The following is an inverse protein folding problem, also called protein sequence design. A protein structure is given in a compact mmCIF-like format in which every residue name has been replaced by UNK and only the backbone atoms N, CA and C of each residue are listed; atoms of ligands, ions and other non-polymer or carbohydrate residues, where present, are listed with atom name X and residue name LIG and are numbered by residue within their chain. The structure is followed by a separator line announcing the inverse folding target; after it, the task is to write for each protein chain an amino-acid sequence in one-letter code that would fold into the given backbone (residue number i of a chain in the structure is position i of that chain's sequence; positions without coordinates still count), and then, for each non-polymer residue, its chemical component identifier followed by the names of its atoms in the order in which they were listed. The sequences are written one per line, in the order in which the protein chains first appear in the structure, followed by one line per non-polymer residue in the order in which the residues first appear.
data_IF_064090452174
#
_entry.id   IF_064090452174
#
_cell.length_a   1.000
_cell.length_b   1.000
_cell.length_c   1.000
_cell.angle_alpha   90.00
_cell.angle_beta   90.00
_cell.angle_gamma   90.00
#
_symmetry.space_group_name_H-M   'P 1'
#
loop_
_entity.id
_entity.type
_entity.pdbx_description
1 polymer ?
#
# COMPACT_ATOMS: atom_id res chain seq x y z
N UNK A 1 6.44 -25.04 12.69
CA UNK A 1 6.95 -23.53 11.62
C UNK A 1 7.88 -22.51 12.74
N UNK A 2 8.67 -22.05 12.59
CA UNK A 2 9.37 -21.07 13.32
C UNK A 2 9.83 -19.82 12.48
N UNK A 3 8.81 -19.22 12.35
CA UNK A 3 9.53 -17.67 11.14
C UNK A 3 9.69 -16.73 12.47
N UNK A 4 11.40 -16.43 11.66
CA UNK A 4 12.12 -15.84 12.61
C UNK A 4 11.94 -14.31 13.23
N UNK A 5 11.01 -14.37 14.20
CA UNK A 5 10.82 -13.09 15.19
C UNK A 5 11.28 -12.05 14.81
N UNK A 6 11.32 -11.01 14.51
CA UNK A 6 11.84 -9.76 14.87
C UNK A 6 11.30 -8.85 15.32
N UNK A 7 11.81 -7.85 16.46
CA UNK A 7 11.64 -7.29 17.73
C UNK A 7 11.60 -6.24 16.73
N UNK A 8 10.96 -4.98 16.57
CA UNK A 8 10.67 -4.21 16.25
C UNK A 8 11.98 -3.26 17.02
N UNK A 9 12.14 -3.45 18.49
CA UNK A 9 12.70 -2.19 18.96
C UNK A 9 15.00 -2.03 18.37
N UNK A 10 14.77 -2.09 17.37
CA UNK A 10 16.29 -1.84 16.72
C UNK A 10 17.31 -2.59 17.60
N UNK A 11 17.45 -3.57 18.10
CA UNK A 11 18.75 -4.50 18.76
C UNK A 11 18.51 -5.87 18.23
N UNK A 12 19.85 -6.43 17.16
CA UNK A 12 20.22 -7.68 16.61
C UNK A 12 21.19 -8.07 17.92
N UNK A 13 20.92 -9.41 17.91
CA UNK A 13 21.75 -9.90 18.73
C UNK A 13 22.44 -11.32 17.27
N UNK A 14 23.66 -10.56 16.51
CA UNK A 14 24.23 -10.92 15.83
C UNK A 14 25.06 -12.17 16.52
N UNK A 15 24.89 -13.67 15.87
CA UNK A 15 25.79 -14.34 15.74
C UNK A 15 26.84 -14.28 15.09
N UNK A 16 27.99 -14.18 15.29
CA UNK A 16 29.35 -14.19 14.41
C UNK A 16 29.55 -14.85 13.59
N UNK A 17 29.77 -14.39 12.17
CA UNK A 17 30.53 -15.18 10.79
C UNK A 17 31.34 -14.08 10.83
N UNK A 18 32.84 -14.49 10.98
CA UNK A 18 33.60 -13.55 10.06
C UNK A 18 34.13 -13.80 8.54
N UNK A 19 33.60 -13.00 7.89
CA UNK A 19 34.71 -12.68 6.41
C UNK A 19 34.64 -11.03 5.77
N UNK A 20 34.99 -10.59 6.06
CA UNK A 20 35.07 -9.42 4.78
C UNK A 20 34.24 -9.23 3.99
N UNK A 21 32.87 -9.31 3.42
CA UNK A 21 32.19 -8.45 2.52
C UNK A 21 31.90 -7.20 3.03
N UNK A 22 32.21 -5.92 1.81
CA UNK A 22 31.75 -4.76 1.82
C UNK A 22 30.51 -3.75 2.70
N UNK A 23 30.68 -3.20 3.51
CA UNK A 23 29.37 -2.68 4.68
C UNK A 23 28.43 -2.01 3.32
N UNK A 24 27.65 -2.64 3.34
CA UNK A 24 25.80 -2.56 2.97
C UNK A 24 25.36 -3.55 4.26
N UNK A 25 24.45 -2.12 4.52
CA UNK A 25 23.43 -2.74 5.72
C UNK A 25 22.11 -2.82 4.78
N UNK A 26 21.90 -4.40 4.56
CA UNK A 26 20.51 -4.61 3.82
C UNK A 26 19.48 -4.45 4.25
N UNK A 27 18.33 -4.01 3.86
CA UNK A 27 17.25 -3.35 4.47
C UNK A 27 16.55 -4.85 5.08
N UNK A 28 15.55 -4.75 5.92
CA UNK A 28 15.33 -5.91 6.67
C UNK A 28 13.70 -5.79 6.74
N UNK A 29 13.39 -6.86 5.91
CA UNK A 29 11.96 -7.01 5.75
C UNK A 29 11.43 -6.30 4.22
N UNK A 30 10.62 -7.05 3.65
CA UNK A 30 10.10 -6.80 2.12
C UNK A 30 9.08 -7.11 2.00
N UNK A 31 7.78 -6.63 2.01
CA UNK A 31 6.54 -7.15 1.47
C UNK A 31 6.45 -6.53 -0.17
N UNK A 32 6.17 -7.49 -1.19
CA UNK A 32 5.91 -6.99 -2.76
C UNK A 32 4.92 -7.80 -3.32
N UNK A 33 4.14 -6.92 -4.65
CA UNK A 33 4.40 -7.30 -6.07
C UNK A 33 3.09 -6.52 -6.49
N UNK A 34 3.39 -6.02 -7.74
CA UNK A 34 4.04 -6.23 -9.09
C UNK A 34 4.59 -4.95 -9.69
N UNK A 35 4.95 -5.23 -11.16
CA UNK A 35 5.79 -3.97 -11.97
C UNK A 35 4.69 -2.40 -12.48
N UNK A 36 5.76 -2.06 -13.28
CA UNK A 36 5.17 -0.90 -13.72
C UNK A 36 5.63 0.48 -12.06
N UNK A 37 5.32 -0.34 -10.79
CA UNK A 37 5.05 1.02 -10.03
C UNK A 37 5.49 0.12 -8.60
N UNK A 38 6.18 0.85 -7.74
CA UNK A 38 6.75 0.18 -6.54
C UNK A 38 6.31 1.11 -4.85
N UNK A 39 6.07 0.64 -3.93
CA UNK A 39 6.05 1.18 -3.09
C UNK A 39 6.05 0.20 -1.66
N UNK A 40 7.23 0.36 -0.34
CA UNK A 40 7.65 -0.89 0.45
C UNK A 40 7.40 -0.75 2.10
N UNK A 41 6.58 -1.57 2.30
CA UNK A 41 6.09 -1.38 3.81
C UNK A 41 7.38 -2.18 4.82
N UNK A 42 7.98 -1.75 5.19
CA UNK A 42 8.78 -1.82 6.59
C UNK A 42 8.56 -2.12 7.72
N UNK A 43 9.49 -3.00 8.14
CA UNK A 43 9.48 -3.55 9.40
C UNK A 43 8.62 -2.25 11.11
N UNK A 44 9.08 -1.35 10.29
CA UNK A 44 8.77 -0.22 11.24
C UNK A 44 7.47 0.68 10.83
N UNK A 45 6.63 0.00 10.09
CA UNK A 45 4.97 -0.31 9.52
C UNK A 45 4.66 0.93 8.23
N UNK A 46 5.97 1.84 7.89
CA UNK A 46 6.16 3.11 7.08
C UNK A 46 5.95 2.22 5.39
N UNK A 47 5.62 3.41 4.51
CA UNK A 47 5.50 3.03 3.29
C UNK A 47 6.75 3.89 2.50
N UNK A 48 7.80 2.81 2.26
CA UNK A 48 9.02 4.33 2.10
C UNK A 48 9.35 3.11 0.49
N UNK A 49 10.33 3.61 -0.49
CA UNK A 49 10.92 3.05 -1.51
C UNK A 49 10.14 3.30 -2.54
N UNK A 50 9.61 4.18 -2.96
CA UNK A 50 8.55 4.39 -3.87
C UNK A 50 9.72 4.61 -5.35
N UNK A 51 9.04 3.39 -6.00
CA UNK A 51 9.79 3.22 -7.36
C UNK A 51 8.15 2.99 -8.44
N UNK A 52 7.41 3.82 -8.28
CA UNK A 52 6.62 4.13 -9.07
C UNK A 52 6.71 4.47 -10.54
N UNK A 53 8.19 5.23 -11.23
CA UNK A 53 8.00 5.22 -12.56
C UNK A 53 10.01 4.78 -12.56
N UNK A 54 9.38 3.76 -13.79
CA UNK A 54 10.87 3.31 -14.13
C UNK A 54 12.09 3.99 -14.16
N UNK A 55 12.70 5.39 -14.01
CA UNK A 55 13.33 6.26 -13.91
C UNK A 55 13.85 6.70 -12.40
N UNK A 56 13.03 6.55 -11.55
CA UNK A 56 12.94 7.06 -10.29
C UNK A 56 12.69 6.36 -9.30
N UNK A 57 13.56 6.19 -7.84
CA UNK A 57 13.38 5.72 -6.77
C UNK A 57 13.64 6.42 -5.46
N UNK A 58 12.74 6.81 -5.02
CA UNK A 58 11.87 8.13 -3.94
C UNK A 58 12.54 7.02 -2.65
N UNK A 59 13.16 6.99 -1.83
CA UNK A 59 13.88 6.17 -0.71
C UNK A 59 13.31 6.67 0.54
N UNK A 60 12.60 7.68 0.37
CA UNK A 60 11.65 8.47 1.69
C UNK A 60 10.72 8.26 1.77
N UNK A 61 9.87 7.82 2.73
CA UNK A 61 8.59 7.57 3.54
C UNK A 61 7.56 8.38 3.04
N UNK A 62 6.18 8.39 2.50
CA UNK A 62 5.27 8.87 2.65
C UNK A 62 4.50 8.58 3.90
N UNK A 63 4.63 9.34 4.64
CA UNK A 63 4.39 9.05 6.38
C UNK A 63 2.91 9.11 6.57
N UNK A 64 2.60 9.76 5.74
CA UNK A 64 0.88 10.14 5.81
C UNK A 64 0.24 8.67 5.25
N UNK A 65 1.31 7.92 4.76
CA UNK A 65 0.40 6.37 4.00
C UNK A 65 0.41 5.46 5.20
N UNK A 66 -0.60 4.90 6.03
CA UNK A 66 -0.39 4.10 7.19
C UNK A 66 -1.87 3.01 7.76
N UNK A 67 -1.92 1.92 8.07
CA UNK A 67 -3.14 1.76 8.90
C UNK A 67 -2.90 2.55 10.33
N UNK A 68 -3.95 2.40 10.80
CA UNK A 68 -4.30 3.33 12.13
C UNK A 68 -5.46 2.62 12.74
N UNK A 69 -6.03 2.12 14.21
CA UNK A 69 -6.49 1.55 14.68
C UNK A 69 -7.43 2.35 15.65
N UNK A 70 -8.38 2.78 16.22
CA UNK A 70 -9.32 3.14 17.27
C UNK A 70 -10.38 1.91 17.77
N UNK A 71 -10.15 1.54 19.02
CA UNK A 71 -10.65 1.10 19.90
C UNK A 71 -12.00 1.68 20.86
N UNK A 72 -12.93 1.29 21.45
CA UNK A 72 -14.08 1.63 22.07
C UNK A 72 -14.40 0.33 22.72
N UNK A 73 -14.23 -0.19 24.02
CA UNK A 73 -14.98 -0.84 24.57
C UNK A 73 -16.10 -0.72 24.98
N UNK A 74 -17.66 -1.50 25.26
CA UNK A 74 -18.63 -1.42 25.98
C UNK A 74 -18.25 -1.13 27.12
N UNK A 75 -19.77 0.08 27.70
CA UNK A 75 -19.34 1.05 28.85
C UNK A 75 -18.71 2.08 28.25
N UNK A 76 -18.01 2.46 27.46
CA UNK A 76 -16.84 3.87 26.75
C UNK A 76 -15.84 4.15 27.94
N UNK A 77 -15.65 3.31 28.59
CA UNK A 77 -14.89 3.43 29.53
C UNK A 77 -13.51 3.38 29.47
N UNK A 78 -12.75 3.10 28.50
CA UNK A 78 -11.62 2.38 27.82
C UNK A 78 -11.52 2.76 26.31
N UNK A 79 -11.27 3.71 25.90
CA UNK A 79 -10.59 3.75 24.34
C UNK A 79 -9.06 3.58 23.95
N UNK A 80 -8.77 3.10 23.04
CA UNK A 80 -7.57 3.19 22.23
C UNK A 80 -7.47 3.51 20.89
N UNK A 81 -6.38 4.33 20.90
CA UNK A 81 -5.82 4.71 19.30
C UNK A 81 -4.29 4.37 18.80
N UNK A 82 -3.91 4.57 18.05
CA UNK A 82 -2.54 4.22 17.37
C UNK A 82 -2.69 4.04 16.22
N UNK A 83 -1.66 4.72 15.46
CA UNK A 83 -1.04 4.22 14.25
C UNK A 83 -0.38 3.07 14.60
N UNK A 84 -0.42 2.07 13.10
CA UNK A 84 -0.12 0.87 13.07
C UNK A 84 1.33 1.06 13.04
N UNK A 85 2.26 1.81 13.42
CA UNK A 85 3.68 2.02 12.96
C UNK A 85 4.60 1.59 14.33
N UNK A 86 5.09 0.80 14.73
CA UNK A 86 5.95 1.21 15.84
C UNK A 86 7.17 1.78 15.78
N UNK A 87 7.78 2.15 16.94
CA UNK A 87 8.96 2.92 17.17
C UNK A 87 8.77 4.46 16.86
N UNK A 88 10.34 5.10 17.08
CA UNK A 88 10.62 6.06 16.49
C UNK A 88 10.73 6.74 15.22
N UNK A 89 9.58 8.00 14.51
CA UNK A 89 9.35 8.11 13.48
C UNK A 89 9.74 10.10 13.18
N UNK A 90 11.19 9.81 12.77
CA UNK A 90 11.91 11.46 12.51
C UNK A 90 11.03 11.97 11.83
N UNK A 91 10.81 13.63 12.26
CA UNK A 91 9.51 14.52 11.84
C UNK A 91 8.42 14.81 12.38
N UNK A 92 8.05 13.76 12.99
CA UNK A 92 6.73 13.53 13.57
C UNK A 92 6.53 14.69 14.70
N UNK A 93 7.37 14.94 15.41
CA UNK A 93 7.51 16.11 16.36
C UNK A 93 7.72 17.73 15.36
N UNK A 94 6.45 18.19 15.41
CA UNK A 94 6.13 19.45 15.59
C UNK A 94 5.01 20.02 16.15
N UNK A 95 5.25 20.66 17.48
CA UNK A 95 4.21 21.00 18.79
C UNK A 95 3.49 21.87 17.69
N UNK A 96 2.09 21.73 17.65
CA UNK A 96 1.12 22.53 17.25
C UNK A 96 0.62 22.42 15.98
N UNK A 97 1.23 21.63 14.86
CA UNK A 97 1.26 21.29 13.75
C UNK A 97 -0.42 20.33 13.68
N UNK A 98 -1.39 20.67 12.71
CA UNK A 98 -2.71 20.37 12.35
C UNK A 98 -2.35 19.37 11.87
N UNK A 99 -1.56 18.83 11.19
CA UNK A 99 -1.08 17.48 10.82
C UNK A 99 -0.98 16.44 11.07
N UNK A 100 -0.19 15.21 10.72
CA UNK A 100 0.04 13.74 11.58
C UNK A 100 0.29 14.08 12.55
N UNK A 101 1.45 15.09 13.23
CA UNK A 101 1.86 15.29 14.83
C UNK A 101 0.56 15.26 15.15
N UNK A 102 -0.83 14.48 15.18
CA UNK A 102 -1.54 15.15 15.85
C UNK A 102 -2.44 13.52 16.14
N UNK A 103 -1.94 12.64 15.75
CA UNK A 103 -2.04 11.49 15.76
C UNK A 103 -1.24 10.72 16.94
N UNK A 104 -2.20 9.40 16.91
CA UNK A 104 -1.79 8.57 17.86
C UNK A 104 -0.30 7.69 17.83
N UNK A 105 1.42 8.47 17.53
CA UNK A 105 2.18 7.73 17.37
C UNK A 105 2.54 6.97 19.02
N UNK A 106 1.99 6.29 18.77
CA UNK A 106 2.28 5.59 20.80
C UNK A 106 2.39 4.41 21.07
N UNK A 107 2.89 3.09 19.45
CA UNK A 107 3.35 1.76 19.43
C UNK A 107 4.62 1.67 19.99
N UNK A 108 4.90 1.39 20.89
CA UNK A 108 6.62 1.21 21.73
C UNK A 108 7.52 0.14 20.64
N UNK A 109 6.16 -1.09 20.05
CA UNK A 109 7.02 -2.28 19.22
C UNK A 109 7.62 -3.01 19.97
N UNK A 110 6.79 -3.17 21.33
CA UNK A 110 7.93 -4.26 22.51
C UNK A 110 6.68 -5.80 22.04
N UNK A 111 6.00 -5.65 21.99
CA UNK A 111 4.76 -6.57 21.70
C UNK A 111 4.01 -6.48 19.76
N UNK A 112 5.49 -6.20 19.63
CA UNK A 112 4.63 -5.79 17.92
C UNK A 112 5.97 -6.87 16.95
N UNK A 113 6.06 -7.66 16.45
CA UNK A 113 6.42 -8.52 15.56
C UNK A 113 5.86 -8.83 14.50
N UNK A 114 7.20 -8.68 13.27
CA UNK A 114 7.29 -9.05 11.76
C UNK A 114 7.95 -10.41 11.07
N UNK A 115 7.27 -10.61 10.50
CA UNK A 115 7.88 -11.64 9.66
C UNK A 115 7.59 -11.64 8.40
N UNK A 116 8.33 -12.27 7.63
CA UNK A 116 8.39 -12.33 6.03
C UNK A 116 8.69 -13.67 5.73
N UNK A 117 7.82 -14.11 4.24
CA UNK A 117 8.09 -15.32 3.48
C UNK A 117 7.40 -14.89 1.88
N UNK A 118 8.45 -14.09 1.85
CA UNK A 118 7.98 -13.46 0.31
C UNK A 118 6.96 -15.10 -0.47
N UNK A 119 5.93 -14.28 -1.14
CA UNK A 119 5.19 -12.90 -1.32
C UNK A 119 4.73 -12.94 -0.41
N UNK A 120 4.76 -13.41 1.14
CA UNK A 120 3.78 -12.93 1.99
C UNK A 120 4.43 -12.82 2.98
N UNK A 121 3.99 -11.34 3.63
CA UNK A 121 4.50 -11.32 4.84
C UNK A 121 3.59 -10.93 6.11
N UNK A 122 3.79 -10.70 7.46
CA UNK A 122 2.86 -10.95 8.56
C UNK A 122 3.34 -9.70 9.48
N UNK A 123 2.57 -8.70 10.08
CA UNK A 123 3.02 -8.09 11.34
C UNK A 123 1.93 -8.16 12.53
N UNK A 124 2.27 -8.83 13.66
CA UNK A 124 1.47 -8.80 14.89
C UNK A 124 1.61 -7.83 16.04
N UNK A 125 0.50 -7.65 16.62
CA UNK A 125 0.91 -6.62 17.65
C UNK A 125 -0.24 -7.27 18.90
N UNK A 126 0.77 -7.78 19.59
CA UNK A 126 0.08 -8.59 20.79
C UNK A 126 0.07 -7.46 22.05
N UNK A 127 -1.16 -6.99 22.40
CA UNK A 127 -1.68 -6.26 23.51
C UNK A 127 -1.05 -4.96 23.11
N UNK A 128 -0.99 -4.13 21.85
CA UNK A 128 -0.69 -3.41 21.73
C UNK A 128 -1.81 -2.61 20.66
N UNK A 129 -2.38 -1.41 20.45
CA UNK A 129 -2.72 -0.62 21.73
C UNK A 129 -3.45 -0.97 23.06
N UNK A 130 -4.29 -1.66 22.88
CA UNK A 130 -5.17 -2.56 23.95
C UNK A 130 -4.60 -3.75 24.33
N UNK A 131 -4.39 -3.87 25.38
CA UNK A 131 -3.79 -5.19 26.26
C UNK A 131 -4.65 -6.73 26.27
N UNK A 132 -6.16 -5.94 25.97
CA UNK A 132 -7.04 -6.99 25.82
C UNK A 132 -7.58 -7.42 24.36
N UNK A 133 -6.75 -6.87 23.04
CA UNK A 133 -6.86 -7.04 21.49
C UNK A 133 -5.63 -7.76 21.14
N UNK A 134 -5.30 -8.49 20.10
CA UNK A 134 -4.61 -9.01 19.72
C UNK A 134 -4.86 -8.51 18.28
N UNK A 135 -3.90 -8.35 17.26
CA UNK A 135 -3.99 -7.84 16.15
C UNK A 135 -2.95 -8.76 15.30
N UNK A 136 -3.24 -8.89 13.92
CA UNK A 136 -2.30 -9.67 13.26
C UNK A 136 -2.77 -9.00 11.36
N UNK A 137 -1.79 -8.21 11.20
CA UNK A 137 -1.82 -8.13 9.60
C UNK A 137 -1.34 -9.47 8.71
N UNK A 138 -2.16 -9.78 7.84
CA UNK A 138 -1.68 -10.89 6.86
C UNK A 138 -0.98 -9.40 5.24
N UNK A 139 -0.67 -9.57 4.94
CA UNK A 139 -0.07 -8.67 3.90
C UNK A 139 0.15 -10.16 2.31
N UNK A 140 -0.33 -9.96 1.67
CA UNK A 140 -0.51 -10.63 0.43
C UNK A 140 -0.98 -10.03 -1.08
N UNK A 141 0.30 -10.57 -1.87
CA UNK A 141 0.45 -10.18 -3.14
C UNK A 141 0.30 -10.94 -3.51
N UNK A 142 -0.47 -11.69 -5.12
CA UNK A 142 -0.07 -12.61 -6.04
C UNK A 142 1.05 -12.81 -6.99
N UNK A 143 2.23 -13.76 -6.41
CA UNK A 143 2.98 -14.62 -6.96
C UNK A 143 2.82 -15.49 -7.30
N UNK A 144 2.80 -15.95 -7.85
CA UNK A 144 2.13 -17.89 -8.09
C UNK A 144 2.89 -18.14 -10.02
N UNK A 145 3.91 -18.62 -9.49
CA UNK A 145 4.82 -19.84 -10.42
C UNK A 145 3.86 -20.09 -11.64
N UNK A 146 4.26 -19.53 -12.86
CA UNK A 146 3.79 -19.88 -14.46
C UNK A 146 2.43 -19.30 -14.08
N UNK A 147 1.65 -18.66 -13.12
CA UNK A 147 0.56 -17.67 -13.24
C UNK A 147 1.03 -16.11 -13.83
N UNK A 148 1.20 -16.22 -15.28
CA UNK A 148 1.06 -14.61 -15.79
C UNK A 148 0.46 -13.71 -15.86
N UNK A 149 -0.71 -14.14 -15.83
CA UNK A 149 -1.64 -12.93 -14.88
C UNK A 149 -2.06 -12.70 -14.18
N UNK A 150 -2.78 -13.40 -12.71
CA UNK A 150 -2.43 -13.31 -11.74
C UNK A 150 -0.84 -12.62 -10.98
N UNK A 151 -0.47 -13.62 -11.49
CA UNK A 151 1.22 -12.42 -10.95
C UNK A 151 1.38 -11.17 -11.28
N UNK A 152 1.03 -11.10 -13.04
CA UNK A 152 1.20 -10.12 -13.23
C UNK A 152 -0.05 -8.68 -12.91
N UNK A 153 -0.20 -8.93 -12.02
CA UNK A 153 -1.46 -7.73 -11.04
C UNK A 153 -0.64 -6.42 -10.53
N UNK A 154 -0.73 -5.48 -10.59
CA UNK A 154 -0.16 -3.84 -9.56
C UNK A 154 -1.27 -3.81 -8.43
N UNK A 155 -1.33 -5.04 -7.39
CA UNK A 155 -1.86 -5.36 -6.60
C UNK A 155 -1.10 -5.84 -5.32
N UNK A 156 -1.91 -5.26 -4.03
CA UNK A 156 -1.80 -5.80 -2.52
C UNK A 156 -2.79 -5.88 -1.97
N UNK A 157 -3.57 -6.86 -0.99
CA UNK A 157 -4.05 -7.21 -0.08
C UNK A 157 -3.85 -6.67 1.69
N UNK A 158 -4.28 -6.25 2.19
CA UNK A 158 -3.87 -6.37 4.14
C UNK A 158 -5.07 -6.80 4.60
N UNK A 159 -4.96 -8.05 5.16
CA UNK A 159 -6.01 -8.81 5.95
C UNK A 159 -5.80 -8.39 7.40
N UNK A 160 -6.50 -7.82 7.93
CA UNK A 160 -6.22 -8.13 9.52
C UNK A 160 -7.54 -8.62 10.38
N UNK A 161 -6.94 -9.51 10.72
CA UNK A 161 -7.36 -10.30 12.11
C UNK A 161 -7.56 -9.87 13.15
N UNK A 162 -8.26 -9.47 13.89
CA UNK A 162 -8.36 -9.03 15.41
C UNK A 162 -9.42 -10.07 16.29
N UNK A 163 -8.74 -10.23 17.81
CA UNK A 163 -8.81 -11.59 18.13
C UNK A 163 -9.28 -10.44 19.83
N UNK A 164 -10.23 -10.26 20.34
CA UNK A 164 -10.59 -10.21 21.26
C UNK A 164 -10.63 -10.57 22.52
N UNK A 165 -9.26 -10.65 23.37
CA UNK A 165 -9.06 -11.61 24.11
C UNK A 165 -9.70 -11.06 25.72
N UNK A 166 -10.12 -9.93 25.97
CA UNK A 166 -10.98 -9.56 27.07
C UNK A 166 -12.50 -9.94 26.99
N UNK A 167 -12.99 -9.61 27.96
CA UNK A 167 -14.65 -9.89 28.39
C UNK A 167 -15.91 -8.71 28.12
N UNK A 168 -15.12 -7.73 27.94
CA UNK A 168 -16.20 -6.97 27.03
C UNK A 168 -16.34 -6.95 26.03
N UNK A 169 -17.10 -6.68 24.91
CA UNK A 169 -16.92 -6.26 23.53
C UNK A 169 -16.57 -5.05 22.97
N UNK A 170 -15.85 -5.42 21.80
CA UNK A 170 -14.88 -4.26 21.30
C UNK A 170 -15.76 -3.59 20.26
N UNK A 171 -16.10 -2.10 20.09
CA UNK A 171 -15.91 -1.37 18.66
C UNK A 171 -14.36 -1.43 18.38
N UNK A 172 -13.81 -2.22 17.22
CA UNK A 172 -12.66 -1.92 16.47
C UNK A 172 -12.46 -1.19 14.79
N UNK A 173 -11.92 0.20 14.82
CA UNK A 173 -12.35 0.99 13.42
C UNK A 173 -10.88 0.84 13.32
N UNK A 174 -10.31 0.27 11.89
CA UNK A 174 -9.31 -0.12 11.28
C UNK A 174 -9.21 1.24 10.32
N UNK A 175 -8.62 2.59 10.04
CA UNK A 175 -8.69 3.56 8.90
C UNK A 175 -6.92 2.94 7.91
N UNK A 176 -7.47 3.01 6.70
CA UNK A 176 -6.42 3.25 5.85
C UNK A 176 -6.23 4.63 5.07
N UNK A 177 -5.03 4.86 5.33
CA UNK A 177 -4.17 6.53 4.64
C UNK A 177 -3.83 6.16 3.79
N UNK A 178 -4.13 7.07 2.68
CA UNK A 178 -3.10 6.51 1.70
C UNK A 178 -3.07 8.39 0.59
N UNK A 179 -1.71 8.78 0.75
CA UNK A 179 -1.45 9.94 -0.44
C UNK A 179 -1.86 10.01 -1.66
N UNK A 180 -2.11 10.76 -2.70
CA UNK A 180 -2.20 10.97 -3.73
C UNK A 180 -0.79 11.23 -4.07
N UNK A 181 0.22 10.54 -4.55
CA UNK A 181 1.00 10.61 -4.61
C UNK A 181 2.15 9.44 -4.99
N UNK A 182 3.44 10.03 -5.85
CA UNK A 182 4.15 8.55 -6.43
C UNK A 182 5.43 8.75 -5.45
N UNK A 183 5.64 9.03 -4.61
CA UNK A 183 6.47 9.29 -4.00
C UNK A 183 7.46 10.95 -3.89
N UNK A 184 8.02 10.83 -2.85
CA UNK A 184 9.03 12.31 -2.88
C UNK A 184 8.01 13.58 -2.71
N UNK A 185 8.04 14.64 -3.18
CA UNK A 185 7.00 15.64 -3.49
C UNK A 185 5.95 15.71 -4.38
N UNK A 186 5.82 14.95 -4.88
CA UNK A 186 4.78 14.28 -6.16
C UNK A 186 3.48 15.12 -5.62
N UNK A 187 3.36 14.89 -4.35
CA UNK A 187 1.62 15.10 -3.69
C UNK A 187 1.65 16.71 -3.93
N UNK A 188 2.49 17.63 -4.39
CA UNK A 188 2.08 18.81 -3.90
C UNK A 188 2.25 19.11 -5.45
N UNK A 189 2.54 18.78 -6.38
CA UNK A 189 2.69 19.26 -7.97
C UNK A 189 1.36 19.71 -8.46
N UNK A 190 -0.18 19.20 -7.57
CA UNK A 190 -1.60 19.77 -8.16
C UNK A 190 -1.95 19.24 -9.24
N UNK A 191 -3.68 19.65 -9.09
CA UNK A 191 -4.55 18.81 -10.13
C UNK A 191 -4.88 17.44 -10.10
N UNK A 192 -4.45 17.13 -8.71
CA UNK A 192 -5.15 15.78 -8.40
C UNK A 192 -5.73 15.66 -7.79
N UNK A 193 -7.00 14.23 -8.24
CA UNK A 193 -8.43 14.25 -8.46
C UNK A 193 -8.59 12.72 -7.40
N UNK A 194 -9.27 12.58 -6.70
CA UNK A 194 -9.91 11.71 -5.98
C UNK A 194 -11.37 11.61 -5.83
N UNK A 195 -12.18 10.22 -6.05
CA UNK A 195 -13.16 9.93 -6.33
C UNK A 195 -13.37 8.54 -5.61
N UNK A 196 -14.50 8.80 -5.06
CA UNK A 196 -15.06 7.94 -4.28
C UNK A 196 -15.80 6.59 -4.87
N UNK A 197 -16.00 5.43 -4.60
CA UNK A 197 -17.17 4.52 -5.29
C UNK A 197 -17.18 3.72 -4.35
N UNK A 198 -18.44 2.96 -4.78
CA UNK A 198 -19.24 2.21 -3.93
C UNK A 198 -19.96 1.12 -4.85
N UNK A 199 -18.96 -0.45 -4.98
CA UNK A 199 -19.26 -1.57 -5.60
C UNK A 199 -20.90 -2.17 -5.01
N UNK A 200 -21.50 -2.87 -5.96
CA UNK A 200 -22.94 -3.75 -5.26
C UNK A 200 -22.56 -4.61 -5.01
N UNK A 201 -21.20 -5.44 -5.19
CA UNK A 201 -20.86 -6.40 -3.78
C UNK A 201 -20.04 -5.72 -2.49
N UNK A 202 -20.62 -4.73 -2.11
CA UNK A 202 -20.05 -4.45 -0.75
C UNK A 202 -18.35 -3.90 -0.71
N UNK A 203 -17.47 -4.28 -1.97
CA UNK A 203 -15.91 -3.38 -2.06
C UNK A 203 -16.61 -2.24 -2.30
N UNK A 204 -16.35 -1.12 -1.09
CA UNK A 204 -15.99 0.23 -1.33
C UNK A 204 -14.65 0.75 -1.20
N UNK A 205 -14.72 2.10 -1.59
CA UNK A 205 -13.12 2.30 -1.67
C UNK A 205 -12.86 4.24 -2.16
N UNK A 206 -11.70 4.50 -2.43
CA UNK A 206 -11.78 5.67 -3.02
C UNK A 206 -10.39 5.36 -4.18
N UNK A 207 -10.57 6.03 -5.43
CA UNK A 207 -9.38 6.28 -6.12
C UNK A 207 -8.86 7.56 -5.83
N UNK A 208 -7.57 7.43 -6.36
CA UNK A 208 -6.31 8.53 -6.17
C UNK A 208 -5.83 9.03 -7.82
N UNK A 209 -6.40 9.92 -8.33
CA UNK A 209 -5.80 10.29 -9.91
C UNK A 209 -4.46 10.70 -9.73
N UNK A 210 -3.97 10.52 -9.96
CA UNK A 210 -2.35 11.02 -9.90
C UNK A 210 -2.07 11.49 -10.97
N UNK A 211 -2.29 12.48 -11.02
CA UNK A 211 -1.35 13.52 -12.72
C UNK A 211 -0.07 14.08 -12.24
N UNK A 212 1.19 13.11 -13.06
CA UNK A 212 2.66 13.15 -12.71
C UNK A 212 2.63 13.88 -14.17
N UNK A 213 3.80 14.79 -13.62
CA UNK A 213 4.82 15.60 -14.34
C UNK A 213 5.33 15.28 -15.22
N UNK A 214 6.20 16.15 -16.78
CA UNK A 214 7.16 15.88 -17.80
C UNK A 214 6.76 14.50 -18.21
N UNK A 215 5.84 14.97 -19.32
CA UNK A 215 5.18 13.81 -20.17
C UNK A 215 4.97 12.45 -19.27
N UNK A 216 5.26 11.99 -18.16
CA UNK A 216 5.42 11.00 -17.68
C UNK A 216 3.46 10.38 -17.56
N UNK A 217 3.37 8.90 -17.50
CA UNK A 217 1.95 9.03 -17.77
C UNK A 217 1.27 8.94 -16.30
N UNK A 218 -0.38 9.31 -16.18
CA UNK A 218 -0.80 9.38 -14.69
C UNK A 218 -0.77 8.34 -14.26
N UNK A 219 -1.15 8.27 -12.83
CA UNK A 219 -1.10 7.09 -11.95
C UNK A 219 -2.46 6.78 -11.23
N UNK A 220 -3.15 6.00 -11.33
CA UNK A 220 -4.50 5.60 -10.33
C UNK A 220 -3.98 4.98 -9.35
N UNK A 221 -4.35 5.46 -8.16
CA UNK A 221 -4.68 3.99 -6.99
C UNK A 221 -5.59 4.06 -6.71
N UNK A 222 -6.13 3.23 -5.89
CA UNK A 222 -7.34 2.66 -5.58
C UNK A 222 -6.88 2.25 -4.03
N UNK A 223 -7.52 2.53 -3.31
CA UNK A 223 -7.64 2.11 -1.80
C UNK A 223 -9.39 1.40 -1.39
N UNK A 224 -9.69 0.35 -1.25
CA UNK A 224 -10.60 -0.23 -0.92
C UNK A 224 -10.70 -1.71 0.61
N UNK A 225 -12.21 -1.38 1.14
CA UNK A 225 -12.26 -2.57 2.26
C UNK A 225 -13.21 -3.09 1.48
N UNK A 226 -13.86 -4.46 1.99
CA UNK A 226 -15.33 -4.97 1.82
C UNK A 226 -16.11 -4.95 2.68
N UNK A 227 -17.77 -4.50 2.52
CA UNK A 227 -18.52 -4.66 3.76
C UNK A 227 -18.74 -5.78 3.83
N UNK A 228 -19.07 -6.26 5.03
CA UNK A 228 -19.40 -7.53 5.71
C UNK A 228 -20.82 -7.69 6.79
N UNK A 229 -21.45 -8.81 7.48
CA UNK A 229 -22.18 -8.44 7.74
C UNK A 229 -21.46 -8.30 9.04
N UNK A 230 -20.60 -8.23 9.70
CA UNK A 230 -19.89 -8.09 10.46
C UNK A 230 -18.70 -6.78 10.67
N UNK A 231 -18.78 -5.91 9.36
CA UNK A 231 -17.69 -5.33 9.04
C UNK A 231 -18.38 -3.99 8.33
N UNK A 232 -18.75 -2.70 8.63
CA UNK A 232 -18.97 -1.47 7.64
C UNK A 232 -18.26 -0.77 7.31
N UNK A 233 -18.20 -0.55 6.10
CA UNK A 233 -17.00 0.54 5.22
C UNK A 233 -17.40 1.92 4.99
N UNK A 234 -16.58 2.63 5.64
CA UNK A 234 -17.13 4.33 5.19
C UNK A 234 -15.64 4.96 4.86
N UNK A 235 -16.01 6.11 3.80
CA UNK A 235 -14.89 6.73 3.47
C UNK A 235 -14.74 8.35 3.78
N UNK A 236 -13.51 8.55 3.82
CA UNK A 236 -13.25 10.33 3.87
C UNK A 236 -12.56 10.89 2.55
N UNK A 237 -13.60 10.97 1.93
CA UNK A 237 -13.00 11.74 0.22
C UNK A 237 -11.56 12.69 0.60
N UNK A 238 -11.60 13.17 1.14
CA UNK A 238 -10.83 14.30 1.38
C UNK A 238 -10.02 14.83 3.20
N UNK A 239 -9.31 14.89 3.44
CA UNK A 239 -8.46 15.99 4.37
C UNK A 239 -6.70 16.53 3.54
N UNK A 240 -6.48 17.55 4.43
CA UNK A 240 -5.81 18.02 4.06
C UNK A 240 -4.47 17.89 5.40
N UNK A 241 -3.22 18.27 5.20
CA UNK A 241 -2.53 17.88 6.56
C UNK A 241 -2.41 19.17 7.82
N UNK A 242 -2.87 20.56 7.01
CA UNK A 242 -2.73 21.80 7.18
C UNK A 242 -3.41 23.10 6.02
N UNK A 243 -4.23 23.58 7.08
CA UNK A 243 -5.08 24.72 6.29
C UNK A 243 -6.61 24.75 6.51
N UNK A 244 -7.42 26.38 6.20
CA UNK A 244 -8.28 26.86 6.83
C UNK A 244 -9.55 26.00 5.96
N UNK A 245 -10.29 26.38 6.32
CA UNK A 245 -11.90 25.54 5.61
C UNK A 245 -11.82 24.08 4.84
N UNK A 246 -10.99 23.50 5.57
CA UNK A 246 -11.00 21.84 4.62
C UNK A 246 -10.72 20.94 6.61
N UNK A 247 -11.17 19.89 6.36
CA UNK A 247 -11.15 18.84 7.07
C UNK A 247 -9.90 18.65 7.27
N UNK A 248 -8.93 18.77 8.75
CA UNK A 248 -7.72 18.39 8.97
C UNK A 248 -6.90 17.25 9.12
N UNK A 249 -5.75 16.67 8.88
CA UNK A 249 -5.20 15.66 9.64
C UNK A 249 -5.92 15.52 11.17
N UNK A 250 -5.58 16.67 12.11
CA UNK A 250 -6.20 16.58 13.49
C UNK A 250 -7.84 16.52 13.53
N UNK A 251 -8.52 17.28 12.52
CA UNK A 251 -10.02 16.56 12.54
C UNK A 251 -10.37 15.24 11.98
N UNK A 252 -9.75 14.57 11.56
CA UNK A 252 -10.40 13.49 10.90
C UNK A 252 -9.76 12.10 12.17
N UNK A 253 -8.65 12.43 12.64
CA UNK A 253 -8.01 11.89 14.08
C UNK A 253 -9.42 11.75 15.10
N UNK A 254 -9.89 13.11 15.51
CA UNK A 254 -10.98 13.59 16.17
C UNK A 254 -12.25 12.85 15.93
N UNK A 255 -12.61 13.05 14.80
CA UNK A 255 -14.14 12.11 14.21
C UNK A 255 -13.58 10.85 14.50
N UNK A 256 -12.33 10.26 14.22
CA UNK A 256 -12.51 8.23 14.49
C UNK A 256 -11.90 8.29 16.07
N UNK A 257 -12.00 8.84 16.76
CA UNK A 257 -11.98 8.85 17.81
C UNK A 257 -13.11 9.06 18.69
N UNK A 258 -14.04 9.87 18.39
CA UNK A 258 -15.53 10.24 18.90
C UNK A 258 -16.49 8.59 18.06
N UNK A 259 -16.38 8.68 16.48
CA UNK A 259 -17.37 8.17 16.28
C UNK A 259 -17.13 6.40 15.56
N UNK A 260 -15.86 6.45 15.49
CA UNK A 260 -15.10 5.60 14.60
C UNK A 260 -15.28 5.34 13.38
N UNK A 261 -16.35 6.08 12.73
CA UNK A 261 -17.11 6.02 11.39
C UNK A 261 -16.97 7.27 11.10
N UNK A 262 -16.63 7.62 9.24
CA UNK A 262 -17.44 8.49 8.68
C UNK A 262 -18.48 8.52 8.22
N UNK A 263 -19.15 9.84 7.97
CA UNK A 263 -20.44 10.20 6.83
C UNK A 263 -20.83 8.95 5.59
N UNK A 264 -21.63 8.18 5.30
CA UNK A 264 -22.15 7.66 4.21
C UNK A 264 -22.14 8.17 3.26
N UNK A 265 -22.86 9.30 3.26
CA UNK A 265 -22.87 10.45 2.46
C UNK A 265 -21.59 10.75 1.41
N UNK A 266 -20.37 10.41 2.07
CA UNK A 266 -19.38 10.78 1.29
C UNK A 266 -19.46 9.65 0.15
N UNK A 267 -19.92 8.91 0.28
CA UNK A 267 -19.93 8.03 -1.15
C UNK A 267 -20.72 8.44 -2.30
N UNK A 268 -21.40 9.21 -1.90
CA UNK A 268 -22.41 10.23 -3.28
C UNK A 268 -21.71 11.73 -3.66
N UNK A 269 -20.27 11.87 -3.01
CA UNK A 269 -19.43 13.08 -3.77
C UNK A 269 -18.85 12.45 -4.98
N UNK A 270 -19.08 13.43 -5.86
CA UNK A 270 -18.48 13.02 -7.20
C UNK A 270 -17.06 13.32 -7.15
N UNK A 271 -16.29 12.84 -8.54
CA UNK A 271 -14.58 13.86 -8.29
C UNK A 271 -14.62 14.65 -7.76
N UNK A 272 -13.39 14.98 -6.44
CA UNK A 272 -13.27 16.10 -5.82
C UNK A 272 -12.90 16.88 -7.28
N UNK A 273 -12.90 18.46 -6.89
CA UNK A 273 -11.87 19.35 -7.83
C UNK A 273 -10.77 18.93 -7.60
N UNK A 274 -9.93 19.48 -8.61
CA UNK A 274 -8.41 18.76 -8.80
C UNK A 274 -7.68 19.82 -7.55
N UNK A 275 -6.48 19.20 -7.10
CA UNK A 275 -5.95 19.99 -6.20
C UNK A 275 -5.17 21.26 -6.41
N UNK A 276 -5.28 22.08 -5.35
CA UNK A 276 -4.68 23.42 -6.24
C UNK A 276 -3.42 23.44 -5.18
N UNK A 277 -2.26 22.61 -5.44
CA UNK A 277 -0.62 23.09 -4.96
C UNK A 277 -0.78 22.81 -3.45
N UNK A 278 -1.45 22.06 -3.44
CA UNK A 278 -1.95 21.44 -1.42
C UNK A 278 -2.04 20.19 -1.60
N UNK A 279 -1.31 19.59 0.12
CA UNK A 279 -1.04 17.81 0.23
C UNK A 279 -2.55 17.49 0.57
N UNK A 280 -3.52 17.09 -0.73
CA UNK A 280 -4.26 16.41 -0.51
C UNK A 280 -4.01 15.24 -0.37
N UNK A 281 -5.01 14.66 0.53
CA UNK A 281 -5.32 12.52 1.46
C UNK A 281 -6.05 12.39 1.66
N UNK A 282 -6.23 11.49 1.30
CA UNK A 282 -7.76 10.49 1.19
C UNK A 282 -7.94 9.27 1.65
N UNK A 283 -8.93 8.46 2.04
CA UNK A 283 -8.90 7.64 3.06
C UNK A 283 -9.87 6.58 3.18
N UNK A 284 -9.99 5.23 3.11
CA UNK A 284 -11.17 4.48 3.31
C UNK A 284 -10.89 3.98 4.55
N UNK A 285 -11.82 3.37 5.83
CA UNK A 285 -12.01 2.94 6.71
C UNK A 285 -12.96 1.57 6.77
N UNK A 286 -12.05 0.58 7.63
CA UNK A 286 -13.43 -0.74 7.57
C UNK A 286 -13.46 -0.05 9.37
N UNK A 287 -14.88 0.05 9.94
CA UNK A 287 -14.90 -0.71 10.93
C UNK A 287 -15.80 -1.99 11.54
N UNK A 288 -15.94 -2.46 12.42
CA UNK A 288 -16.33 -4.28 12.79
C UNK A 288 -16.29 -3.77 14.42
N UNK A 289 -17.31 -5.02 14.85
CA UNK A 289 -17.46 -5.35 16.34
C UNK A 289 -16.92 -6.31 16.22
N UNK A 290 -15.69 -6.74 17.55
CA UNK A 290 -15.26 -7.95 17.90
C UNK A 290 -16.14 -8.06 19.40
N UNK A 291 -16.89 -9.75 19.05
CA UNK A 291 -17.72 -10.21 20.54
C UNK A 291 -16.58 -10.21 21.40
N UNK A 292 -16.52 -10.42 22.79
CA UNK A 292 -15.56 -11.43 24.17
C UNK A 292 -15.11 -12.69 23.57
N UNK A 293 -14.24 -12.79 23.53
CA UNK A 293 -13.51 -13.90 22.96
C UNK A 293 -13.66 -14.28 21.55
N UNK A 294 -14.19 -12.98 20.93
CA UNK A 294 -14.66 -13.38 19.18
C UNK A 294 -13.25 -12.90 18.81
N UNK A 295 -13.51 -13.34 17.41
CA UNK A 295 -12.77 -12.56 16.10
C UNK A 295 -13.61 -12.31 15.02
N UNK A 296 -12.51 -11.50 14.34
CA UNK A 296 -12.91 -10.18 13.55
C UNK A 296 -11.77 -10.64 12.28
N UNK A 297 -12.44 -10.78 10.92
CA UNK A 297 -11.32 -10.06 9.67
C UNK A 297 -12.16 -9.31 8.93
N UNK A 298 -10.99 -8.25 8.74
CA UNK A 298 -11.28 -6.84 7.95
C UNK A 298 -10.28 -7.30 6.76
N UNK A 299 -10.74 -6.85 5.69
CA UNK A 299 -9.73 -6.74 4.15
C UNK A 299 -9.56 -5.56 3.70
N UNK A 300 -8.19 -5.27 3.58
CA UNK A 300 -8.19 -3.84 3.13
C UNK A 300 -7.37 -4.21 1.65
N UNK A 301 -7.46 -3.59 -0.09
CA UNK A 301 -6.83 -3.69 -0.93
C UNK A 301 -6.28 -2.18 -1.55
N UNK A 302 -5.16 -2.49 -1.73
CA UNK A 302 -4.00 -1.25 -2.91
C UNK A 302 -4.10 -1.51 -3.69
N UNK A 303 -4.73 -1.22 -4.67
CA UNK A 303 -4.30 -1.63 -6.20
C UNK A 303 -3.50 0.00 -7.16
N UNK A 304 -2.78 -0.28 -7.87
CA UNK A 304 -2.17 1.09 -8.55
C UNK A 304 -2.01 0.70 -10.44
N UNK A 305 -2.84 1.86 -11.06
CA UNK A 305 -3.08 1.10 -12.82
C UNK A 305 -2.16 2.61 -13.04
N UNK A 306 -0.88 2.52 -13.82
CA UNK A 306 -0.13 3.08 -14.91
C UNK A 306 -0.51 2.36 -15.98
N UNK A 307 -0.96 2.66 -17.20
CA UNK A 307 -1.12 1.87 -18.15
C UNK A 307 0.08 2.32 -19.20
N UNK A 308 0.67 3.03 -19.00
CA UNK A 308 2.12 3.62 -20.00
C UNK A 308 3.17 3.40 -19.53
N UNK A 309 4.55 1.83 -19.81
CA UNK A 309 5.64 2.02 -19.28
C UNK A 309 6.18 2.54 -20.60
N UNK A 310 6.85 3.78 -20.12
CA UNK A 310 8.09 4.51 -21.51
C UNK A 310 7.41 3.93 -22.30
N UNK A 311 6.31 4.74 -23.00
CA UNK A 311 6.30 4.40 -25.04
C UNK A 311 5.28 3.21 -24.79
N UNK A 312 5.31 2.19 -24.25
CA UNK A 312 4.52 0.62 -24.35
C UNK A 312 4.08 0.24 -22.74
N UNK A 313 2.89 -0.75 -22.67
CA UNK A 313 1.60 -0.58 -22.20
C UNK A 313 2.36 -1.88 -21.43
N UNK A 314 2.18 -2.09 -19.70
CA UNK A 314 2.49 -2.70 -18.89
C UNK A 314 1.57 -3.91 -18.98
N UNK A 315 2.27 -5.20 -18.58
CA UNK A 315 1.33 -6.64 -18.83
C UNK A 315 -0.04 -6.65 -17.95
N UNK A 316 -0.31 -6.37 -17.39
CA UNK A 316 -1.66 -5.77 -16.93
C UNK A 316 -2.87 -5.45 -17.84
N UNK A 317 -2.21 -4.60 -18.35
CA UNK A 317 -3.00 -3.83 -19.45
C UNK A 317 -3.46 -5.05 -20.24
N UNK A 318 -3.34 -6.07 -20.58
CA UNK A 318 -3.98 -7.06 -21.26
C UNK A 318 -5.48 -7.63 -20.71
N UNK A 319 -5.52 -8.10 -19.22
CA UNK A 319 -6.23 -8.14 -18.47
C UNK A 319 -7.27 -7.13 -18.04
N UNK A 320 -6.96 -6.02 -17.73
CA UNK A 320 -7.28 -5.08 -17.00
C UNK A 320 -7.91 -3.61 -18.43
N UNK A 321 -7.38 -3.66 -19.15
CA UNK A 321 -7.26 -2.48 -20.15
C UNK A 321 -6.62 -1.67 -19.81
N UNK A 322 -6.52 -0.61 -20.46
CA UNK A 322 -5.62 0.99 -20.55
C UNK A 322 -6.33 1.78 -20.10
N UNK A 323 -7.77 1.28 -19.05
CA UNK A 323 -8.54 2.74 -18.51
C UNK A 323 -8.09 2.92 -16.81
N UNK A 324 -7.83 4.22 -16.52
CA UNK A 324 -7.49 4.96 -15.31
C UNK A 324 -8.15 4.48 -14.24
N UNK A 325 -9.48 3.62 -14.60
CA UNK A 325 -10.46 3.17 -13.80
C UNK A 325 -10.25 1.73 -13.45
N UNK A 326 -9.04 1.38 -14.56
CA UNK A 326 -8.99 -0.10 -14.19
C UNK A 326 -8.57 -0.94 -12.58
N UNK A 327 -7.97 0.00 -11.89
CA UNK A 327 -7.31 0.11 -10.40
C UNK A 327 -8.79 -0.21 -9.12
N UNK A 328 -10.08 0.06 -10.39
CA UNK A 328 -11.36 -0.55 -8.98
C UNK A 328 -11.38 -1.77 -9.19
N UNK A 329 -11.32 -2.50 -10.44
CA UNK A 329 -11.19 -3.84 -10.96
C UNK A 329 -10.27 -4.53 -10.40
N UNK A 330 -9.46 -3.97 -10.20
CA UNK A 330 -7.70 -4.57 -9.51
C UNK A 330 -7.65 -4.94 -7.85
N UNK A 331 -8.59 -3.40 -7.20
CA UNK A 331 -8.73 -3.94 -5.57
C UNK A 331 -10.11 -4.77 -5.46
N UNK A 332 -11.13 -4.95 -6.46
CA UNK A 332 -12.10 -5.55 -6.44
C UNK A 332 -11.56 -6.91 -6.93
N UNK A 333 -11.02 -7.33 -7.17
CA UNK A 333 -10.88 -8.83 -7.73
C UNK A 333 -9.50 -9.37 -7.00
N UNK A 334 -9.01 -8.30 -6.30
CA UNK A 334 -7.97 -8.81 -5.06
C UNK A 334 -8.85 -8.59 -3.67
N UNK A 335 -9.97 -8.77 -3.36
CA UNK A 335 -10.69 -8.86 -2.42
C UNK A 335 -11.70 -9.98 -2.45
N UNK A 336 -11.56 -10.21 -3.62
CA UNK A 336 -12.41 -11.39 -3.75
C UNK A 336 -11.89 -12.49 -3.90
N UNK A 337 -10.58 -12.74 -4.24
CA UNK A 337 -9.25 -14.02 -4.72
C UNK A 337 -8.53 -13.53 -4.40
N UNK A 338 -7.70 -12.92 -2.71
CA UNK A 338 -6.66 -13.29 -2.25
C UNK A 338 -6.75 -14.69 -1.22
N UNK A 339 -7.38 -15.00 -0.62
CA UNK A 339 -7.88 -16.70 -0.60
C UNK A 339 -7.55 -17.62 -1.28
N UNK A 340 -7.92 -17.81 -2.60
CA UNK A 340 -7.03 -18.80 -3.74
C UNK A 340 -5.56 -18.31 -3.98
N UNK A 341 -5.64 -16.94 -3.93
CA UNK A 341 -3.98 -16.44 -3.87
C UNK A 341 -2.86 -16.78 -2.72
N UNK A 342 -3.67 -16.95 -1.22
CA UNK A 342 -2.84 -17.81 -0.24
C UNK A 342 -2.42 -18.99 -0.35
N UNK A 343 -3.56 -19.91 -1.47
CA UNK A 343 -3.76 -21.29 -1.15
C UNK A 343 -2.26 -21.83 -2.13
N UNK A 344 -2.79 -20.95 -3.52
CA UNK A 344 -1.81 -21.56 -4.51
C UNK A 344 -0.34 -20.69 -4.22
N UNK A 345 0.04 -19.99 -3.45
CA UNK A 345 1.10 -19.21 -3.04
C UNK A 345 1.87 -20.34 -2.04
N UNK A 346 0.77 -20.95 -1.01
CA UNK A 346 1.26 -22.23 0.17
C UNK A 346 1.60 -23.29 -0.52
N UNK A 347 0.60 -23.81 -1.65
CA UNK A 347 0.99 -24.95 -2.78
C UNK A 347 2.24 -24.83 -3.13
N UNK A 348 2.70 -24.15 -3.66
CA UNK A 348 4.53 -23.43 -4.34
C UNK A 348 5.48 -23.97 -3.24
N UNK A 349 4.93 -23.04 -2.23
CA UNK A 349 6.05 -22.99 -1.01
C UNK A 349 6.55 -24.33 -0.06
N UNK A 350 5.19 -24.88 -0.53
CA UNK A 350 5.15 -26.27 1.29
C UNK A 350 6.17 -27.51 0.76
N UNK A 351 5.99 -27.48 -0.75
CA UNK A 351 7.33 -28.90 -0.90
C UNK A 351 8.81 -27.90 -0.27
N UNK A 352 9.01 -27.39 -0.24
CA UNK A 352 10.26 -26.90 0.14
C UNK A 352 10.57 -26.47 1.56
N UNK A 353 9.61 -25.81 1.86
CA UNK A 353 9.04 -25.87 3.21
C UNK A 353 8.88 -27.01 4.16
N UNK A 354 8.22 -28.29 3.81
CA UNK A 354 8.75 -29.76 4.65
C UNK A 354 9.62 -30.58 4.13
N UNK A 355 10.62 -29.93 3.33
CA UNK A 355 12.06 -31.09 3.29
C UNK A 355 12.42 -30.48 4.87
N UNK A 356 12.62 -32.02 5.16
CA UNK A 356 13.36 -32.04 6.54
C UNK A 356 15.33 -31.88 6.22
N UNK A 357 15.25 -31.98 5.24
CA UNK A 357 16.72 -31.76 4.88
C UNK A 357 17.40 -30.62 4.62
N UNK A 358 16.59 -29.78 4.66
CA UNK A 358 16.80 -28.57 4.11
C UNK A 358 16.93 -27.72 5.10
N UNK A 359 18.33 -26.95 5.71
CA UNK A 359 18.16 -26.13 7.04
C UNK A 359 17.14 -25.25 6.88
N UNK A 360 16.70 -24.75 8.14
CA UNK A 360 15.36 -23.37 8.02
C UNK A 360 16.12 -22.48 7.38
N UNK A 361 17.57 -21.65 7.66
CA UNK A 361 17.62 -20.68 7.39
C UNK A 361 17.98 -20.72 6.01
N UNK A 362 18.21 -21.96 5.20
CA UNK A 362 18.29 -21.80 3.50
C UNK A 362 16.73 -21.91 3.45
N UNK A 363 15.33 -22.47 3.74
CA UNK A 363 14.49 -22.15 3.25
C UNK A 363 14.20 -20.58 3.43
N UNK A 364 14.16 -20.06 4.67
CA UNK A 364 14.11 -18.71 4.62
C UNK A 364 14.70 -17.70 3.57
N UNK A 365 15.99 -17.84 3.55
CA UNK A 365 16.73 -16.66 2.65
C UNK A 365 16.27 -17.29 0.68
N UNK A 366 16.01 -19.03 0.35
CA UNK A 366 15.66 -19.04 -0.69
C UNK A 366 14.45 -18.26 -1.12
N UNK A 367 13.07 -18.45 -0.56
CA UNK A 367 12.36 -17.51 -0.69
C UNK A 367 12.22 -16.05 -0.44
N UNK A 368 13.12 -15.51 0.39
CA UNK A 368 12.69 -13.90 0.62
C UNK A 368 13.84 -13.43 -0.11
N UNK A 369 15.26 -14.00 -1.04
CA UNK A 369 15.50 -13.46 -2.21
C UNK A 369 15.01 -13.75 -3.81
N UNK A 370 14.27 -14.02 -3.74
CA UNK A 370 12.86 -13.95 -4.56
C UNK A 370 12.51 -12.60 -4.64
N UNK A 371 12.64 -12.03 -4.16
CA UNK A 371 12.09 -10.15 -3.90
C UNK A 371 12.81 -9.67 -4.78
N UNK A 372 13.81 -9.42 -5.50
CA UNK A 372 14.76 -9.18 -6.67
C UNK A 372 13.92 -9.41 -7.64
N UNK A 373 13.12 -10.13 -7.99
CA UNK A 373 12.31 -10.24 -9.28
C UNK A 373 11.61 -9.58 -9.22
N UNK A 374 11.11 -8.72 -8.47
CA UNK A 374 9.89 -8.04 -8.68
C UNK A 374 11.00 -6.33 -8.43
N UNK A 375 11.53 -6.14 -6.94
CA UNK A 375 12.51 -5.06 -6.70
C UNK A 375 13.86 -5.10 -7.40
N UNK A 376 13.73 -5.26 -8.56
CA UNK A 376 15.15 -5.42 -9.62
C UNK A 376 14.49 -4.30 -10.38
N UNK A 377 13.42 -3.18 -10.19
CA UNK A 377 13.14 -1.94 -10.78
C UNK A 377 12.85 -2.77 -12.44
N UNK A 378 12.57 -4.12 -12.45
CA UNK A 378 11.95 -4.75 -13.38
C UNK A 378 10.82 -4.30 -14.32
N UNK A 379 10.69 -4.40 -15.80
CA UNK A 379 9.54 -4.12 -16.58
C UNK A 379 9.20 -4.89 -17.04
N UNK A 380 7.94 -4.97 -17.24
CA UNK A 380 6.97 -6.36 -17.84
C UNK A 380 5.90 -5.66 -18.76
N UNK A 381 6.20 -5.45 -20.30
CA UNK A 381 5.19 -4.94 -21.35
C UNK A 381 4.08 -5.93 -22.01
N UNK A 382 3.01 -5.95 -21.89
CA UNK A 382 2.32 -6.38 -23.26
C UNK A 382 2.48 -6.71 -24.64
N UNK A 383 3.33 -6.24 -25.00
CA UNK A 383 3.82 -6.08 -25.91
C UNK A 383 3.01 -5.61 -27.31
N UNK A 384 3.47 -4.52 -27.80
CA UNK A 384 2.22 -3.94 -29.23
C UNK A 384 3.45 -3.27 -29.70
N UNK A 385 4.11 -3.69 -31.16
CA UNK A 385 4.98 -2.99 -31.84
C UNK A 385 4.37 -1.77 -32.39
N UNK A 386 5.62 -0.66 -31.78
CA UNK A 386 5.12 0.47 -32.60
C UNK A 386 5.48 0.19 -34.26
N UNK A 387 3.95 0.88 -34.37
CA UNK A 387 4.00 1.06 -35.96
C UNK A 387 5.15 2.42 -36.05
N UNK A 388 6.15 1.62 -36.25
CA UNK A 388 7.05 2.80 -37.02
C UNK A 388 6.39 3.52 -38.23
N UNK A 389 6.10 4.44 -37.85
CA UNK A 389 5.19 5.50 -39.00
C UNK A 389 6.59 6.23 -40.06
N UNK A 390 7.07 5.30 -40.90
CA UNK A 390 7.78 5.57 -41.67
C UNK A 390 7.83 7.30 -42.55
N UNK A 391 6.74 7.62 -42.80
CA UNK A 391 5.82 8.40 -43.57
C UNK A 391 6.43 9.59 -42.99
N UNK A 392 6.69 9.50 -41.48
CA UNK A 392 6.91 10.90 -40.75
C UNK A 392 8.66 11.24 -40.91
N UNK A 393 9.08 10.30 -41.59
CA UNK A 393 10.40 10.18 -41.53
C UNK A 393 11.36 11.14 -42.51
N UNK A 394 10.49 10.01 -43.77
CA UNK A 394 10.32 10.83 -45.31
C UNK A 394 9.67 11.95 -45.80
N UNK A 395 8.49 12.63 -45.03
CA UNK A 395 8.65 13.87 -45.16
C UNK A 395 9.15 15.17 -44.82
N UNK A 396 10.19 14.64 -43.68
CA UNK A 396 10.97 15.58 -43.31
C UNK A 396 12.40 15.54 -44.00
N UNK A 397 12.70 14.69 -45.35
CA UNK A 397 13.84 14.34 -46.04
C UNK A 397 13.95 15.28 -47.20
N UNK A 398 12.34 15.62 -47.82
CA UNK A 398 11.82 16.15 -49.27
C UNK A 398 11.64 17.40 -49.26
N UNK A 399 11.89 18.35 -48.10
CA UNK A 399 11.89 20.32 -47.71
C UNK A 399 12.90 20.27 -47.34
N UNK A 400 14.18 20.34 -48.36
CA UNK A 400 15.27 21.51 -48.78
C UNK A 400 15.57 21.07 -49.85
N UNK A 401 15.49 21.55 -51.61
CA UNK A 401 16.37 21.97 -52.58
C UNK A 401 15.98 23.32 -53.18
N UNK A 402 17.18 24.27 -52.27
CA UNK A 402 16.87 25.55 -52.66
C UNK A 402 18.15 26.12 -51.48
N UNK A 403 19.19 25.74 -50.62
CA UNK A 403 20.10 26.69 -50.70
C UNK A 403 21.38 26.12 -50.76
N UNK A 404 21.83 26.23 -51.94
CA UNK A 404 23.32 25.73 -52.42
C UNK A 404 23.66 26.70 -53.78
N UNK A 405 23.56 27.90 -53.98
CA UNK A 405 23.83 28.83 -54.70
C UNK A 405 24.30 30.23 -54.68
N UNK A 406 24.75 30.57 -53.42
CA UNK A 406 26.21 31.93 -54.02
C UNK A 406 27.20 32.02 -52.67
N UNK A 407 28.58 31.52 -52.93
CA UNK A 407 29.85 32.62 -52.54
C UNK A 407 30.96 31.69 -53.64
N UNK A 408 31.21 32.20 -54.66
CA UNK A 408 32.71 32.90 -55.21
C UNK A 408 33.36 33.55 -54.71
#
# INVERSE_FOLDING_TARGET
MFVKKLLMEGKLQLIHLHEKVVDRQLPKGFLWVEWEVEAYHEVSGEFKHWQILPSACEMSPVMVNQFSIFISRDGGSKKFSSVLAPGHHEGIKKLGDQGISSWDWNLSGQHSTYHALFPRAWTVYDGEPDPELKISCRQISPFIPHDYKESSLPVCVFVYTLVNTGRERAKVSLLMTWANSIGGISHETGGHINEPFLGDDGVSGVLLHHKTAKDNPPVTFAIAACETQNVNVTILPKFVLSGENSITASDMWGIMMQDGQFERQNFNGGPSMPSSLANDVRRSLASAWVEPHGKCTVAFALAWASPKVKFQKGRYTRFYGTSQRSAVNLVHDALMKYSWWEEEIEKWQQPILKDIKLPEWYKFTLFNELYFLVAGGTIWTDGGAQAFDEKASISKRVKNPQEMQTRA
#
